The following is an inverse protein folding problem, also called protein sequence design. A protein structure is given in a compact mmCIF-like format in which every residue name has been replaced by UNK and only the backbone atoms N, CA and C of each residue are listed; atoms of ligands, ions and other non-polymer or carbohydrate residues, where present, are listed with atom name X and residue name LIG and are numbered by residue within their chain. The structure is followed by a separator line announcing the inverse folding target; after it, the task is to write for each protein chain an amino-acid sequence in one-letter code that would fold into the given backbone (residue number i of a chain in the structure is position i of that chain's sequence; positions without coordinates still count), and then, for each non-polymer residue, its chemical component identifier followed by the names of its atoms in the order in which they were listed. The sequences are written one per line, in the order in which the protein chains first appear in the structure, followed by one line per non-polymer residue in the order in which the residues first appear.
data_IF_122498267134
#
_entry.id   IF_122498267134
#
_cell.length_a   1.000
_cell.length_b   1.000
_cell.length_c   1.000
_cell.angle_alpha   90.00
_cell.angle_beta   90.00
_cell.angle_gamma   90.00
#
_symmetry.space_group_name_H-M   'P 1'
#
loop_
_entity.id
_entity.type
_entity.pdbx_description
1 polymer ?
#
# COMPACT_ATOMS: atom_id res chain seq x y z
N UNK A 1 57.58 -1.87 -2.88
CA UNK A 1 57.12 -3.20 -2.14
C UNK A 1 56.42 -2.51 -1.15
N UNK A 2 55.32 -3.00 -1.36
CA UNK A 2 54.82 -3.95 -0.42
C UNK A 2 54.60 -3.58 0.94
N UNK A 3 53.19 -3.82 1.25
CA UNK A 3 51.56 -3.97 1.20
C UNK A 3 50.92 -4.01 2.35
N UNK A 4 49.73 -3.79 2.71
CA UNK A 4 48.45 -4.37 3.82
C UNK A 4 48.22 -2.97 4.47
N UNK A 5 47.07 -2.80 4.14
CA UNK A 5 46.28 -2.10 5.19
C UNK A 5 45.12 -2.95 4.68
N UNK A 6 44.52 -3.63 5.96
CA UNK A 6 43.73 -4.57 5.62
C UNK A 6 42.91 -5.30 7.35
N UNK A 7 42.28 -5.33 7.71
CA UNK A 7 40.91 -6.02 8.80
C UNK A 7 41.15 -5.36 9.87
N UNK A 8 40.02 -4.26 10.04
CA UNK A 8 39.73 -3.50 11.73
C UNK A 8 38.60 -3.12 11.24
N UNK A 9 37.96 -2.91 10.42
CA UNK A 9 36.09 -2.99 10.64
C UNK A 9 35.09 -3.84 10.58
N UNK A 10 35.37 -5.04 10.82
CA UNK A 10 34.53 -6.23 10.33
C UNK A 10 34.71 -7.12 12.33
N UNK A 11 34.77 -6.19 13.32
CA UNK A 11 34.38 -7.05 14.38
C UNK A 11 33.47 -6.45 15.34
N UNK A 12 32.91 -4.94 15.23
CA UNK A 12 31.93 -4.41 15.93
C UNK A 12 30.46 -4.42 15.47
N UNK A 13 30.33 -5.06 14.09
CA UNK A 13 28.73 -5.64 14.27
C UNK A 13 28.38 -6.68 14.77
N UNK A 14 29.54 -7.10 15.48
CA UNK A 14 29.13 -8.89 16.00
C UNK A 14 28.70 -9.35 17.39
N UNK A 15 28.72 -8.31 18.17
CA UNK A 15 29.24 -7.77 19.82
C UNK A 15 27.51 -7.20 20.18
N UNK A 16 26.69 -6.59 19.25
CA UNK A 16 24.95 -6.28 19.91
C UNK A 16 24.13 -7.44 19.55
N UNK A 17 24.89 -9.23 18.74
CA UNK A 17 23.52 -9.62 18.30
C UNK A 17 23.64 -10.60 19.52
N UNK A 18 24.50 -10.56 20.86
CA UNK A 18 24.55 -11.32 22.07
C UNK A 18 23.68 -11.17 23.38
N UNK A 19 23.50 -9.57 22.94
CA UNK A 19 22.81 -8.75 24.70
C UNK A 19 21.58 -8.42 24.20
N UNK A 20 20.89 -8.58 23.10
CA UNK A 20 19.24 -8.44 22.77
C UNK A 20 18.61 -9.95 22.67
N UNK A 21 19.52 -11.43 23.02
CA UNK A 21 18.94 -12.56 23.48
C UNK A 21 18.75 -12.94 24.85
N UNK A 22 19.95 -11.80 25.91
CA UNK A 22 20.07 -12.13 26.87
C UNK A 22 18.54 -10.79 27.95
N UNK A 23 18.19 -10.32 27.41
CA UNK A 23 17.52 -9.52 27.38
C UNK A 23 16.04 -9.96 27.93
N UNK A 24 15.60 -10.78 26.65
CA UNK A 24 14.46 -11.57 26.05
C UNK A 24 13.83 -12.94 27.32
N UNK A 25 15.15 -13.34 27.73
CA UNK A 25 14.83 -14.38 28.53
C UNK A 25 14.77 -13.93 30.02
N UNK A 26 15.36 -12.72 30.69
CA UNK A 26 14.76 -12.47 31.62
C UNK A 26 13.31 -12.30 31.96
N UNK A 27 12.30 -11.85 30.95
CA UNK A 27 10.84 -11.15 31.05
C UNK A 27 10.10 -12.97 31.04
N UNK A 28 10.74 -14.00 30.65
CA UNK A 28 9.72 -15.14 30.25
C UNK A 28 10.03 -16.01 32.19
N UNK A 29 10.45 -15.50 32.93
CA UNK A 29 10.87 -16.01 34.14
C UNK A 29 9.93 -15.25 35.18
N UNK A 30 8.94 -14.53 35.09
CA UNK A 30 8.38 -13.73 36.48
C UNK A 30 6.75 -13.74 36.02
N UNK A 31 6.13 -14.61 35.80
CA UNK A 31 4.48 -14.83 35.99
C UNK A 31 4.32 -16.31 36.37
N UNK A 32 4.45 -16.57 37.97
CA UNK A 32 4.41 -17.08 38.76
C UNK A 32 3.73 -16.22 39.86
N UNK A 33 2.89 -16.15 40.99
CA UNK A 33 2.43 -15.82 42.36
C UNK A 33 1.83 -14.39 41.43
N UNK A 34 0.18 -14.51 41.21
CA UNK A 34 -0.65 -14.27 42.98
C UNK A 34 -2.14 -14.14 42.13
N UNK A 35 -2.38 -15.39 43.06
CA UNK A 35 -4.07 -15.69 43.31
C UNK A 35 -4.79 -14.71 44.65
N UNK A 36 -5.89 -14.30 44.91
CA UNK A 36 -6.94 -14.06 45.82
C UNK A 36 -6.72 -12.26 45.97
N UNK A 37 -8.48 -12.41 46.42
CA UNK A 37 -9.27 -10.94 46.46
C UNK A 37 -9.77 -10.33 45.29
N UNK A 38 -10.95 -10.09 45.47
CA UNK A 38 -12.26 -10.46 46.24
C UNK A 38 -13.14 -9.71 45.78
N UNK A 39 -14.70 -10.64 45.89
CA UNK A 39 -16.04 -10.78 45.30
C UNK A 39 -16.39 -9.88 46.44
N UNK A 40 -17.54 -9.54 45.74
CA UNK A 40 -19.11 -8.84 46.26
C UNK A 40 -19.61 -7.82 45.68
N UNK A 41 -20.81 -8.18 44.96
CA UNK A 41 -22.17 -8.45 44.52
C UNK A 41 -23.09 -6.91 45.04
N UNK A 42 -24.03 -6.68 43.82
CA UNK A 42 -25.04 -5.95 44.34
C UNK A 42 -26.04 -5.28 43.14
N UNK A 43 -27.23 -6.03 43.04
CA UNK A 43 -28.23 -6.07 41.92
C UNK A 43 -28.84 -4.66 41.75
N UNK A 44 -29.02 -3.51 41.29
CA UNK A 44 -30.56 -3.39 41.14
C UNK A 44 -31.32 -3.28 39.65
N UNK A 45 -32.24 -4.01 39.49
CA UNK A 45 -32.97 -3.65 37.90
C UNK A 45 -33.85 -2.60 38.06
N UNK A 46 -33.72 -1.34 37.46
CA UNK A 46 -34.78 -0.72 36.67
C UNK A 46 -35.33 -0.71 35.61
N UNK A 47 -36.79 -1.05 35.21
CA UNK A 47 -37.49 -1.16 34.27
C UNK A 47 -37.25 -0.15 33.71
N UNK A 48 -37.63 -0.38 32.46
CA UNK A 48 -38.09 0.79 31.72
C UNK A 48 -39.08 0.46 30.66
N UNK A 49 -40.38 1.23 30.62
CA UNK A 49 -41.20 0.86 30.22
C UNK A 49 -41.63 1.23 28.58
N UNK A 50 -41.78 0.07 27.71
CA UNK A 50 -42.08 0.49 26.41
C UNK A 50 -42.92 1.17 25.51
N UNK A 51 -42.59 2.55 25.25
CA UNK A 51 -43.69 2.82 24.08
C UNK A 51 -43.54 2.03 22.83
N UNK A 52 -44.88 1.41 22.45
CA UNK A 52 -45.32 1.26 21.90
C UNK A 52 -45.97 1.60 20.40
N UNK A 53 -45.27 1.88 19.61
CA UNK A 53 -45.49 2.75 18.36
C UNK A 53 -45.94 2.10 17.27
N UNK A 54 -47.57 2.05 17.22
CA UNK A 54 -48.04 1.11 15.93
C UNK A 54 -47.98 1.52 14.44
N UNK A 55 -47.22 0.35 13.70
CA UNK A 55 -46.77 0.34 11.95
C UNK A 55 -48.07 0.39 11.58
N UNK A 56 -48.32 1.08 10.58
CA UNK A 56 -49.36 0.74 9.78
C UNK A 56 -48.90 0.47 8.80
N UNK A 57 -49.40 -1.13 8.52
CA UNK A 57 -48.83 -2.03 7.26
C UNK A 57 -50.28 -1.30 6.10
N UNK A 58 -49.07 -0.49 4.95
CA UNK A 58 -49.75 -0.84 3.89
C UNK A 58 -49.19 -1.66 2.57
N UNK A 59 -50.28 -2.47 2.33
CA UNK A 59 -50.01 -3.61 0.84
C UNK A 59 -49.80 -2.50 -0.72
N UNK A 60 -48.07 -2.82 -0.86
CA UNK A 60 -48.37 -2.38 -2.38
C UNK A 60 -47.35 -3.95 -2.96
N UNK A 61 -47.97 -4.38 -3.55
CA UNK A 61 -47.42 -5.62 -4.85
C UNK A 61 -47.06 -4.69 -5.86
N UNK A 62 -45.77 -5.38 -6.72
CA UNK A 62 -45.60 -5.17 -8.02
C UNK A 62 -45.32 -4.12 -8.98
N UNK A 63 -43.85 -4.26 -8.87
CA UNK A 63 -43.68 -4.45 -10.43
C UNK A 63 -42.30 -4.12 -10.87
N UNK A 64 -41.47 -5.35 -11.14
CA UNK A 64 -40.06 -5.05 -12.14
C UNK A 64 -39.94 -5.46 -13.73
N UNK A 65 -40.01 -4.11 -13.84
CA UNK A 65 -39.66 -3.52 -15.54
C UNK A 65 -38.32 -3.65 -15.61
N UNK A 66 -37.47 -4.44 -15.96
CA UNK A 66 -36.12 -4.78 -16.77
C UNK A 66 -36.30 -3.84 -17.80
N UNK A 67 -35.88 -2.77 -17.87
CA UNK A 67 -35.24 -1.60 -19.39
C UNK A 67 -34.01 -2.12 -19.88
N UNK A 68 -34.58 -3.38 -20.54
CA UNK A 68 -32.98 -2.89 -21.52
C UNK A 68 -32.57 -1.91 -22.25
N UNK A 69 -31.45 -1.39 -21.68
CA UNK A 69 -30.60 -0.28 -22.50
C UNK A 69 -30.15 -0.82 -23.96
N UNK A 70 -30.68 -0.22 -25.19
CA UNK A 70 -30.06 -0.67 -26.29
C UNK A 70 -28.89 0.57 -26.67
N UNK A 71 -27.65 -0.28 -26.80
CA UNK A 71 -26.14 0.73 -26.79
C UNK A 71 -26.24 1.36 -28.34
N UNK A 72 -26.34 2.92 -28.02
CA UNK A 72 -25.76 3.48 -29.42
C UNK A 72 -24.03 4.15 -29.44
N UNK A 73 -23.36 3.62 -29.78
CA UNK A 73 -22.10 4.18 -30.26
C UNK A 73 -21.62 5.43 -30.53
N UNK A 74 -20.84 6.37 -29.86
CA UNK A 74 -20.15 7.09 -30.30
C UNK A 74 -19.18 7.04 -29.19
N UNK A 75 -17.38 6.38 -29.65
CA UNK A 75 -16.24 6.92 -29.58
C UNK A 75 -16.12 7.94 -27.69
N UNK A 76 -16.19 7.18 -26.86
CA UNK A 76 -15.76 7.39 -25.64
C UNK A 76 -15.05 6.31 -25.41
N UNK A 77 -13.78 6.29 -24.95
CA UNK A 77 -12.36 5.21 -24.27
C UNK A 77 -13.00 4.89 -23.36
N UNK A 78 -13.61 3.71 -23.04
CA UNK A 78 -14.39 3.28 -22.00
C UNK A 78 -12.54 3.06 -21.13
N UNK A 79 -13.01 4.00 -20.19
CA UNK A 79 -11.54 4.17 -18.62
C UNK A 79 -12.63 3.16 -18.15
N UNK A 80 -11.86 1.67 -17.75
CA UNK A 80 -12.24 0.71 -17.10
C UNK A 80 -12.04 0.98 -15.73
N UNK A 81 -12.59 1.66 -15.32
CA UNK A 81 -13.25 2.06 -13.75
C UNK A 81 -13.23 0.74 -13.29
N UNK A 82 -12.54 0.19 -12.10
CA UNK A 82 -12.93 -0.96 -11.47
C UNK A 82 -13.75 -0.95 -10.94
N UNK A 83 -14.85 -1.76 -11.27
CA UNK A 83 -15.88 -1.87 -10.47
C UNK A 83 -16.13 -2.44 -9.29
N UNK A 84 -15.44 -2.13 -8.15
CA UNK A 84 -15.99 -2.53 -7.08
C UNK A 84 -16.78 -2.08 -6.49
N UNK A 85 -18.34 -2.91 -6.32
CA UNK A 85 -19.22 -2.13 -5.69
C UNK A 85 -19.05 -2.18 -4.10
N UNK A 86 -19.91 -1.36 -3.09
CA UNK A 86 -19.78 -1.11 -1.85
C UNK A 86 -19.45 -2.21 -0.97
N UNK A 87 -20.56 -3.26 -1.13
CA UNK A 87 -20.49 -4.26 -0.51
C UNK A 87 -19.54 -5.88 -1.01
N UNK A 88 -18.62 -5.18 -2.02
CA UNK A 88 -17.83 -6.49 -1.93
C UNK A 88 -17.02 -6.99 -1.06
N UNK A 89 -16.67 -8.29 -1.64
CA UNK A 89 -15.81 -8.99 -0.25
C UNK A 89 -15.05 -10.24 -1.10
N UNK A 90 -13.85 -10.12 -0.59
CA UNK A 90 -12.84 -11.14 -0.90
C UNK A 90 -12.93 -12.79 -0.45
N UNK A 91 -12.77 -13.71 -1.19
CA UNK A 91 -12.82 -15.04 -0.80
C UNK A 91 -11.46 -14.64 0.51
N UNK A 92 -11.75 -15.69 1.70
CA UNK A 92 -10.35 -15.53 2.34
C UNK A 92 -9.41 -17.08 2.67
N UNK A 93 -8.92 -16.73 1.19
CA UNK A 93 -8.22 -18.44 0.57
C UNK A 93 -7.07 -17.38 -0.25
N UNK A 94 -6.03 -16.92 0.01
CA UNK A 94 -5.34 -16.02 -1.17
C UNK A 94 -4.15 -17.11 -1.71
N UNK A 95 -4.52 -16.77 -2.76
CA UNK A 95 -3.00 -17.33 -3.58
C UNK A 95 -1.60 -16.69 -3.71
N UNK A 96 -0.50 -17.56 -3.70
CA UNK A 96 0.63 -17.05 -3.52
C UNK A 96 0.89 -16.37 -5.12
N UNK A 97 1.01 -15.71 -5.86
CA UNK A 97 1.07 -15.41 -7.43
C UNK A 97 2.59 -15.17 -8.02
N UNK A 98 3.19 -14.41 -7.34
CA UNK A 98 4.83 -14.22 -7.04
C UNK A 98 5.73 -14.28 -5.75
N UNK A 99 6.69 -14.69 -5.66
CA UNK A 99 7.59 -15.17 -4.83
C UNK A 99 7.28 -16.29 -3.61
N UNK A 100 7.35 -16.21 -2.88
CA UNK A 100 7.26 -17.36 -1.44
C UNK A 100 8.18 -18.64 -1.24
N UNK A 101 8.97 -18.54 -2.08
CA UNK A 101 10.19 -19.89 -2.27
C UNK A 101 11.82 -19.76 -1.62
N UNK A 102 11.33 -19.15 -0.57
CA UNK A 102 12.87 -18.54 0.56
C UNK A 102 12.44 -17.07 -0.11
N UNK A 103 14.06 -17.02 0.82
CA UNK A 103 14.66 -15.47 1.04
C UNK A 103 15.65 -15.88 -0.13
N UNK A 104 15.70 -14.94 -1.22
CA UNK A 104 17.03 -15.42 -2.31
C UNK A 104 16.64 -13.90 -3.30
N UNK A 105 17.58 -14.38 -4.23
CA UNK A 105 17.85 -13.39 -5.59
C UNK A 105 17.50 -13.67 -6.37
N UNK A 106 16.93 -15.20 -6.88
CA UNK A 106 16.71 -16.25 -7.71
C UNK A 106 15.55 -15.42 -8.51
N UNK A 107 15.04 -15.37 -9.99
CA UNK A 107 14.29 -15.02 -10.49
C UNK A 107 12.56 -15.55 -10.19
N UNK A 108 12.90 -16.84 -9.31
CA UNK A 108 11.40 -17.13 -8.70
C UNK A 108 11.47 -16.79 -7.12
N UNK A 109 12.19 -16.16 -6.11
CA UNK A 109 12.67 -15.23 -5.31
C UNK A 109 12.08 -13.98 -4.99
N UNK A 110 11.39 -13.47 -3.76
CA UNK A 110 11.65 -12.31 -3.80
C UNK A 110 12.17 -11.52 -2.35
N UNK A 111 12.85 -10.86 -2.14
CA UNK A 111 13.24 -10.36 -1.02
C UNK A 111 13.02 -8.94 -0.19
N UNK A 112 11.87 -8.74 0.12
CA UNK A 112 10.78 -7.57 0.67
C UNK A 112 10.13 -6.98 -0.23
N UNK A 113 9.33 -7.57 -1.07
CA UNK A 113 8.75 -6.94 -1.86
C UNK A 113 7.98 -5.68 -1.85
N UNK A 114 7.91 -4.32 -2.03
CA UNK A 114 7.40 -2.89 -1.38
C UNK A 114 6.22 -2.51 -2.73
N UNK A 115 6.59 -1.98 -3.60
CA UNK A 115 5.29 -1.40 -3.92
C UNK A 115 4.99 -2.68 -5.93
N UNK A 116 3.64 -2.16 -6.03
CA UNK A 116 3.29 -3.36 -7.16
C UNK A 116 2.47 -2.32 -7.99
N UNK A 117 2.48 -2.76 -9.19
CA UNK A 117 2.00 -2.26 -10.21
C UNK A 117 0.93 -3.99 -11.20
N UNK A 118 -0.37 -3.64 -11.07
CA UNK A 118 -0.81 -4.69 -11.93
C UNK A 118 -1.29 -4.38 -13.52
N UNK A 119 -0.59 -5.06 -14.43
CA UNK A 119 -0.67 -4.48 -15.87
C UNK A 119 -1.81 -5.57 -16.38
N UNK A 120 -2.66 -5.40 -16.54
CA UNK A 120 -4.25 -6.06 -16.99
C UNK A 120 -4.08 -6.53 -18.27
N UNK A 121 -3.54 -5.66 -19.19
CA UNK A 121 -3.28 -5.81 -20.61
C UNK A 121 -2.66 -6.97 -20.78
N UNK A 122 -1.17 -6.79 -20.14
CA UNK A 122 -0.43 -7.99 -20.25
C UNK A 122 -0.25 -9.02 -18.57
N UNK A 123 -1.51 -8.73 -18.43
CA UNK A 123 -1.55 -10.20 -17.00
C UNK A 123 -0.89 -10.33 -16.26
N UNK A 124 0.25 -9.42 -15.59
CA UNK A 124 1.12 -9.33 -15.54
C UNK A 124 1.30 -8.34 -14.23
N UNK A 125 2.21 -8.66 -13.16
CA UNK A 125 2.44 -7.26 -11.79
C UNK A 125 4.13 -7.15 -12.20
N UNK A 126 4.13 -5.96 -11.90
CA UNK A 126 5.65 -5.00 -11.50
C UNK A 126 5.97 -4.98 -10.09
N UNK A 127 6.59 -5.23 -9.83
CA UNK A 127 6.84 -5.91 -8.05
C UNK A 127 8.41 -4.85 -8.09
N UNK A 128 8.67 -3.86 -7.04
CA UNK A 128 9.68 -3.57 -6.43
C UNK A 128 10.09 -4.21 -5.47
N UNK A 129 11.28 -5.13 -6.01
CA UNK A 129 11.94 -6.05 -5.02
C UNK A 129 13.02 -5.39 -4.30
N UNK A 130 13.10 -5.01 -3.06
CA UNK A 130 13.53 -3.95 -2.82
C UNK A 130 14.99 -4.07 -2.27
N UNK A 131 14.87 -5.15 -1.43
CA UNK A 131 16.48 -5.70 -1.04
C UNK A 131 17.21 -5.95 -2.01
N UNK A 132 16.56 -6.81 -2.88
CA UNK A 132 17.19 -7.50 -4.82
C UNK A 132 17.62 -6.61 -5.58
N UNK A 133 17.25 -4.98 -5.18
CA UNK A 133 17.53 -3.88 -6.21
C UNK A 133 17.24 -4.04 -7.73
N UNK A 134 16.20 -4.46 -7.83
CA UNK A 134 15.42 -4.75 -8.78
C UNK A 134 14.37 -4.60 -8.92
N UNK A 135 13.36 -4.43 -10.18
CA UNK A 135 12.39 -4.44 -10.48
C UNK A 135 11.92 -6.21 -11.31
N UNK A 136 11.12 -6.74 -10.49
CA UNK A 136 10.25 -8.01 -11.32
C UNK A 136 9.34 -8.08 -12.19
N UNK A 137 9.41 -8.36 -13.29
CA UNK A 137 7.69 -8.58 -14.00
C UNK A 137 7.46 -10.01 -13.67
N UNK A 138 6.36 -10.44 -13.18
CA UNK A 138 5.62 -11.69 -13.13
C UNK A 138 4.47 -12.32 -13.74
N UNK A 139 4.58 -12.74 -14.90
CA UNK A 139 3.20 -12.70 -15.96
C UNK A 139 2.03 -13.96 -14.79
N UNK A 140 0.85 -13.46 -14.99
CA UNK A 140 0.12 -14.84 -13.76
C UNK A 140 0.29 -15.64 -14.51
N UNK A 141 0.48 -17.09 -13.33
CA UNK A 141 0.51 -18.42 -13.38
C UNK A 141 2.08 -18.88 -13.63
N UNK A 142 3.12 -18.13 -13.92
CA UNK A 142 4.22 -18.29 -13.77
C UNK A 142 4.85 -18.84 -13.00
N UNK A 143 5.86 -19.67 -12.94
CA UNK A 143 6.52 -19.94 -11.58
C UNK A 143 7.55 -19.20 -11.35
N UNK A 144 8.02 -18.29 -12.30
CA UNK A 144 9.31 -17.09 -11.94
C UNK A 144 8.78 -15.99 -12.74
N UNK A 145 9.25 -14.83 -12.14
CA UNK A 145 9.81 -13.74 -12.76
C UNK A 145 10.61 -13.43 -13.89
N UNK A 146 10.38 -12.29 -14.68
CA UNK A 146 11.96 -11.85 -15.42
C UNK A 146 12.03 -10.71 -14.57
N UNK A 147 13.62 -9.70 -15.25
CA UNK A 147 14.28 -9.00 -14.73
C UNK A 147 13.52 -8.43 -15.53
N UNK A 148 12.81 -7.05 -14.92
CA UNK A 148 12.29 -6.25 -15.93
C UNK A 148 13.15 -4.68 -16.05
N UNK A 149 13.97 -3.78 -14.39
CA UNK A 149 14.84 -2.80 -14.70
C UNK A 149 15.87 -3.54 -13.21
N UNK A 150 16.92 -2.97 -13.13
CA UNK A 150 17.97 -2.98 -12.29
C UNK A 150 18.83 -4.46 -12.29
N UNK A 151 18.94 -5.07 -10.90
CA UNK A 151 19.53 -6.02 -11.24
C UNK A 151 21.54 -6.33 -11.24
N UNK A 152 21.76 -5.07 -11.66
CA UNK A 152 22.86 -5.11 -11.85
C UNK A 152 24.06 -4.56 -10.86
N UNK A 153 23.70 -5.29 -9.29
CA UNK A 153 24.15 -4.70 -8.56
C UNK A 153 23.50 -3.67 -7.92
N UNK A 154 23.36 -3.46 -6.43
CA UNK A 154 23.52 -2.27 -5.63
C UNK A 154 24.20 -1.08 -6.32
N UNK A 155 23.47 -0.21 -6.34
CA UNK A 155 24.87 1.05 -6.53
C UNK A 155 23.75 2.48 -7.47
N UNK A 156 24.38 3.42 -7.82
CA UNK A 156 23.66 4.39 -7.97
C UNK A 156 24.10 4.51 -9.92
N UNK A 157 24.99 3.66 -10.43
CA UNK A 157 24.89 3.87 -11.76
C UNK A 157 23.36 4.06 -12.43
N UNK A 158 23.43 4.53 -13.83
CA UNK A 158 22.16 4.70 -14.64
C UNK A 158 21.43 3.68 -14.66
N UNK A 159 21.96 2.25 -14.78
CA UNK A 159 21.62 0.86 -14.88
C UNK A 159 21.72 0.30 -13.57
N UNK A 160 21.60 0.65 -12.71
CA UNK A 160 21.61 0.31 -11.27
C UNK A 160 20.84 1.00 -10.44
N UNK A 161 19.89 0.32 -9.82
CA UNK A 161 18.87 0.67 -8.09
C UNK A 161 19.72 0.68 -7.19
N UNK A 162 18.84 0.99 -5.75
CA UNK A 162 18.89 1.06 -4.84
C UNK A 162 17.85 0.98 -3.66
N UNK A 163 17.26 0.24 -3.56
CA UNK A 163 16.19 0.07 -2.66
C UNK A 163 15.08 0.51 -3.87
N UNK A 164 14.56 0.31 -4.59
CA UNK A 164 13.57 0.47 -5.13
C UNK A 164 12.19 0.88 -4.36
N UNK A 165 11.24 1.12 -4.05
CA UNK A 165 10.50 1.37 -3.40
C UNK A 165 8.54 0.83 -4.25
N UNK A 166 8.74 1.80 -5.07
CA UNK A 166 7.57 1.63 -6.08
C UNK A 166 7.86 1.39 -7.44
N UNK A 167 7.00 1.17 -8.55
CA UNK A 167 7.29 1.22 -9.95
C UNK A 167 5.60 1.67 -10.00
N UNK A 168 6.01 1.95 -11.02
CA UNK A 168 3.87 2.51 -12.27
C UNK A 168 4.52 2.07 -13.62
N UNK A 169 3.23 2.03 -14.13
CA UNK A 169 3.67 2.09 -15.59
C UNK A 169 3.04 2.83 -16.57
N UNK A 170 3.88 3.85 -17.29
CA UNK A 170 3.69 4.86 -18.11
C UNK A 170 2.85 3.90 -19.74
N UNK A 171 1.82 3.58 -19.74
CA UNK A 171 1.19 2.61 -20.80
C UNK A 171 1.27 3.33 -22.32
N UNK A 172 1.38 4.34 -22.53
CA UNK A 172 1.62 5.31 -23.47
C UNK A 172 2.56 5.41 -24.12
N UNK A 173 3.67 5.57 -22.94
CA UNK A 173 5.19 5.41 -23.74
C UNK A 173 5.82 4.47 -23.35
N UNK A 174 5.39 3.38 -22.66
CA UNK A 174 5.54 1.84 -22.28
C UNK A 174 6.78 2.14 -21.70
N UNK A 175 7.21 2.59 -20.69
CA UNK A 175 8.23 2.67 -19.90
C UNK A 175 7.49 2.43 -18.23
N UNK A 176 8.59 2.03 -17.57
CA UNK A 176 8.12 1.59 -15.72
C UNK A 176 8.77 3.16 -16.14
N UNK A 177 8.33 3.81 -14.16
CA UNK A 177 8.84 4.91 -13.78
C UNK A 177 9.07 3.97 -12.73
N UNK A 178 10.08 4.09 -11.75
CA UNK A 178 10.60 3.78 -10.70
C UNK A 178 11.41 4.69 -9.73
N UNK A 179 10.50 4.77 -8.29
CA UNK A 179 11.15 5.28 -7.48
C UNK A 179 12.28 4.57 -6.85
N UNK A 180 13.28 5.25 -7.17
CA UNK A 180 14.85 4.38 -6.34
C UNK A 180 14.98 5.19 -5.13
N UNK A 181 14.64 4.99 -4.91
CA UNK A 181 14.21 5.55 -3.33
C UNK A 181 15.85 6.18 -2.38
N UNK A 182 17.12 5.70 -2.25
CA UNK A 182 18.10 5.73 -1.68
C UNK A 182 19.17 6.65 -2.53
N UNK A 183 19.09 5.84 -3.87
CA UNK A 183 19.40 7.48 -5.18
C UNK A 183 18.88 8.10 -5.49
N UNK A 184 17.80 8.74 -4.31
CA UNK A 184 17.02 9.97 -4.29
C UNK A 184 16.79 10.06 -5.78
N UNK A 185 15.82 9.41 -6.54
CA UNK A 185 15.62 9.50 -7.76
C UNK A 185 14.23 9.09 -7.95
N UNK A 186 13.63 9.52 -9.61
CA UNK A 186 12.47 8.70 -9.96
C UNK A 186 13.60 8.62 -11.18
N UNK A 187 13.26 7.40 -11.96
CA UNK A 187 13.66 6.79 -13.17
C UNK A 187 12.69 6.15 -13.84
N UNK A 188 12.95 6.67 -15.18
CA UNK A 188 12.51 6.06 -16.63
C UNK A 188 12.90 4.42 -17.02
N UNK A 189 11.78 3.48 -17.11
CA UNK A 189 13.14 2.06 -18.15
C UNK A 189 12.21 2.09 -19.01
N UNK A 190 12.71 1.51 -20.00
CA UNK A 190 11.80 1.30 -21.13
C UNK A 190 11.66 -0.11 -21.26
N UNK A 191 10.60 -0.66 -21.21
CA UNK A 191 9.57 -2.26 -21.31
C UNK A 191 10.31 -2.71 -22.83
N UNK A 192 11.02 -2.05 -23.59
CA UNK A 192 11.21 -2.44 -24.64
C UNK A 192 13.06 -2.53 -25.27
N UNK A 193 13.93 -1.98 -24.40
CA UNK A 193 15.19 -1.22 -24.47
C UNK A 193 15.44 -1.47 -23.03
N UNK A 194 16.04 -2.11 -22.52
CA UNK A 194 16.51 -2.19 -21.27
C UNK A 194 17.72 -1.74 -20.90
N UNK A 195 18.46 -1.17 -22.16
CA UNK A 195 19.71 0.20 -22.17
C UNK A 195 19.18 1.53 -22.58
N UNK A 196 18.15 1.95 -22.23
CA UNK A 196 17.35 3.25 -21.65
C UNK A 196 17.13 3.65 -20.59
N UNK A 197 17.54 3.54 -19.82
CA UNK A 197 17.00 4.18 -18.38
C UNK A 197 17.44 5.47 -18.44
N UNK A 198 16.57 6.65 -17.66
CA UNK A 198 16.48 7.99 -17.77
C UNK A 198 15.64 8.65 -16.82
N UNK A 199 17.15 9.08 -16.03
CA UNK A 199 16.35 10.24 -14.89
C UNK A 199 15.76 10.88 -14.92
N UNK A 200 14.58 11.00 -14.69
CA UNK A 200 12.81 11.92 -15.08
C UNK A 200 13.20 12.91 -12.96
N UNK A 201 12.74 12.82 -12.39
CA UNK A 201 13.40 13.57 -10.88
C UNK A 201 14.86 13.60 -10.19
N UNK A 202 15.36 14.32 -10.06
CA UNK A 202 16.68 13.83 -8.96
C UNK A 202 16.28 15.01 -7.84
N UNK A 203 17.46 14.52 -6.58
CA UNK A 203 17.37 14.96 -4.80
C UNK A 203 15.54 14.92 -4.33
N UNK A 204 15.33 13.43 -5.12
CA UNK A 204 13.96 13.33 -4.59
C UNK A 204 13.75 12.22 -3.50
N UNK A 205 13.52 12.03 -2.29
CA UNK A 205 13.70 10.77 -1.41
C UNK A 205 12.19 10.28 -1.37
N UNK A 206 11.66 9.38 -2.86
CA UNK A 206 10.52 8.84 -3.26
C UNK A 206 10.29 7.90 -2.45
N UNK A 207 8.60 8.00 -1.91
CA UNK A 207 8.24 6.49 -1.34
C UNK A 207 7.14 5.85 -2.29
N UNK A 208 6.37 6.90 -2.85
CA UNK A 208 5.66 6.53 -3.68
C UNK A 208 4.97 7.55 -4.98
N UNK A 209 4.44 6.69 -5.68
CA UNK A 209 4.38 7.10 -7.34
C UNK A 209 2.89 7.12 -8.03
N UNK A 210 2.31 8.09 -8.75
CA UNK A 210 1.19 7.72 -9.10
C UNK A 210 1.16 8.15 -10.44
N UNK A 211 0.23 8.20 -11.63
CA UNK A 211 0.43 8.87 -12.54
C UNK A 211 -1.22 9.01 -13.34
N UNK A 212 -1.47 10.51 -13.50
CA UNK A 212 -2.69 10.54 -14.13
C UNK A 212 -2.77 10.10 -16.08
N UNK A 213 -4.23 10.42 -16.34
CA UNK A 213 -4.61 9.88 -17.81
C UNK A 213 -4.21 10.85 -18.45
N UNK A 214 -3.16 12.30 -18.35
CA UNK A 214 -2.53 12.77 -18.79
C UNK A 214 -1.19 12.64 -18.83
N UNK A 215 -0.55 11.67 -18.28
CA UNK A 215 0.88 11.74 -18.36
C UNK A 215 1.63 12.18 -17.09
N UNK A 216 0.81 12.96 -16.06
CA UNK A 216 1.52 14.06 -14.92
C UNK A 216 2.12 12.44 -14.16
N UNK A 217 2.94 12.44 -13.56
CA UNK A 217 3.89 12.04 -12.47
C UNK A 217 3.56 13.00 -11.14
N UNK A 218 3.23 12.10 -10.21
CA UNK A 218 2.80 12.49 -8.73
C UNK A 218 4.20 11.33 -8.00
N UNK A 219 4.36 12.00 -7.01
CA UNK A 219 5.55 11.47 -6.04
C UNK A 219 5.85 11.78 -4.97
N UNK A 220 5.44 11.09 -3.63
CA UNK A 220 5.62 11.47 -2.46
C UNK A 220 7.59 12.14 -1.99
N UNK A 221 7.48 12.88 -1.66
CA UNK A 221 8.68 13.22 -0.97
C UNK A 221 9.11 13.12 0.30
N UNK A 222 9.45 12.15 0.99
CA UNK A 222 9.44 11.51 2.19
C UNK A 222 10.35 12.51 3.19
N UNK A 223 11.16 13.37 2.84
CA UNK A 223 12.14 14.25 3.71
C UNK A 223 11.80 15.72 3.49
N UNK A 224 10.98 15.72 2.22
CA UNK A 224 10.15 17.19 2.28
C UNK A 224 9.08 17.17 2.60
N UNK A 225 8.36 16.45 3.06
CA UNK A 225 7.22 16.12 3.54
C UNK A 225 6.15 16.57 2.62
N UNK A 226 5.89 16.56 1.40
CA UNK A 226 4.63 16.93 0.40
C UNK A 226 5.12 15.55 -0.65
N UNK A 227 4.10 16.02 -1.64
CA UNK A 227 2.98 15.64 -2.51
C UNK A 227 3.58 16.17 -4.04
N UNK A 228 4.72 15.93 -5.09
CA UNK A 228 5.42 17.08 -6.28
C UNK A 228 4.29 16.19 -7.49
N UNK A 229 3.63 16.93 -8.29
CA UNK A 229 3.53 16.64 -9.69
C UNK A 229 4.48 17.62 -10.52
N UNK A 230 4.62 16.58 -11.46
CA UNK A 230 5.97 16.42 -12.71
C UNK A 230 5.27 16.31 -14.14
N UNK A 231 5.74 16.92 -14.91
CA UNK A 231 5.63 16.39 -16.04
C UNK A 231 6.63 16.53 -16.88
N UNK A 232 6.69 15.81 -18.24
CA UNK A 232 7.89 15.20 -19.09
C UNK A 232 7.95 16.87 -19.80
N UNK A 233 8.86 17.69 -19.71
CA UNK A 233 9.42 19.16 -20.41
C UNK A 233 9.45 20.07 -19.64
N UNK A 234 8.33 19.90 -18.42
CA UNK A 234 8.33 21.03 -17.39
C UNK A 234 9.90 20.71 -16.81
N UNK A 235 10.79 21.96 -16.08
CA UNK A 235 11.61 22.49 -15.60
C UNK A 235 11.50 22.48 -13.91
N UNK A 236 10.14 22.56 -13.75
CA UNK A 236 9.54 22.72 -12.33
C UNK A 236 9.19 21.38 -11.51
N UNK A 237 9.15 21.21 -10.72
CA UNK A 237 7.88 20.51 -10.01
C UNK A 237 6.68 21.55 -9.18
N UNK A 238 5.67 20.95 -9.22
CA UNK A 238 4.61 21.95 -8.33
C UNK A 238 3.88 20.98 -6.98
N UNK A 239 4.43 21.62 -6.06
CA UNK A 239 3.97 20.41 -4.64
C UNK A 239 2.26 21.14 -4.94
N UNK A 240 1.43 19.73 -4.44
CA UNK A 240 0.09 19.35 -4.79
C UNK A 240 -0.20 19.21 -3.30
N UNK A 241 0.68 19.05 -2.50
CA UNK A 241 0.41 17.86 -1.23
C UNK A 241 0.84 18.14 -0.04
N UNK A 242 0.62 18.87 1.10
CA UNK A 242 1.75 19.20 2.03
C UNK A 242 2.65 20.24 1.74
N UNK A 243 3.54 20.27 1.82
CA UNK A 243 4.75 20.91 1.58
C UNK A 243 5.31 22.58 2.58
N UNK A 244 4.19 22.44 3.54
CA UNK A 244 4.13 23.56 5.07
C UNK A 244 4.86 23.24 6.02
N UNK A 245 6.05 22.42 6.18
CA UNK A 245 7.13 21.65 7.03
C UNK A 245 5.85 20.21 7.82
N UNK A 246 6.64 20.06 8.41
CA UNK A 246 6.31 18.79 9.45
C UNK A 246 5.40 18.89 9.71
N UNK A 247 4.33 18.48 10.31
CA UNK A 247 3.04 18.21 10.68
C UNK A 247 2.30 17.62 10.76
N UNK A 248 0.95 17.98 11.59
CA UNK A 248 -0.23 17.21 11.83
C UNK A 248 -1.63 18.06 11.25
N UNK A 249 -1.24 19.65 10.82
CA UNK A 249 -2.19 20.38 10.60
C UNK A 249 -3.15 20.00 9.37
N UNK A 250 -3.84 20.76 8.60
CA UNK A 250 -4.66 19.80 7.45
C UNK A 250 -3.82 19.90 5.96
N UNK A 251 -2.79 21.51 5.96
CA UNK A 251 -2.20 22.07 4.76
C UNK A 251 -0.28 21.07 5.32
N UNK A 252 -0.21 20.22 6.22
CA UNK A 252 1.28 19.42 6.69
C UNK A 252 1.00 17.83 6.24
N UNK A 253 2.10 17.55 6.06
CA UNK A 253 2.53 16.11 5.88
C UNK A 253 3.60 15.78 7.23
N UNK A 254 4.07 14.42 7.23
CA UNK A 254 5.23 14.24 7.99
C UNK A 254 5.11 12.45 7.70
N UNK A 255 6.24 12.58 6.94
CA UNK A 255 7.28 11.63 6.43
C UNK A 255 5.40 10.66 5.33
N UNK A 256 5.18 11.27 3.89
CA UNK A 256 4.60 10.69 3.38
C UNK A 256 5.17 9.49 2.86
N UNK A 257 4.07 8.63 2.49
CA UNK A 257 4.79 7.38 1.71
C UNK A 257 3.82 6.62 0.65
N UNK A 258 2.90 5.99 0.17
CA UNK A 258 2.41 5.56 -1.09
C UNK A 258 1.19 6.58 -1.15
N UNK A 259 1.02 7.23 -2.56
CA UNK A 259 -0.29 8.08 -3.22
C UNK A 259 -0.93 7.30 -4.25
N UNK A 260 -2.03 7.25 -4.24
CA UNK A 260 -3.20 7.50 -5.21
C UNK A 260 -3.63 8.54 -5.82
N UNK A 261 -4.05 8.78 -7.22
CA UNK A 261 -4.15 9.81 -7.66
C UNK A 261 -5.63 9.34 -8.48
N UNK A 262 -6.71 9.76 -8.00
CA UNK A 262 -8.29 9.70 -8.32
C UNK A 262 -8.20 10.46 -9.96
N UNK A 263 -9.65 10.46 -10.63
CA UNK A 263 -10.07 10.61 -11.77
C UNK A 263 -9.82 11.97 -12.16
N UNK A 264 -10.54 12.35 -11.02
CA UNK A 264 -10.55 14.21 -10.47
C UNK A 264 -9.39 14.84 -10.21
N UNK A 265 -7.53 14.05 -10.19
CA UNK A 265 -6.62 14.42 -10.12
C UNK A 265 -6.59 14.98 -8.32
N UNK A 266 -7.45 14.31 -7.83
CA UNK A 266 -7.24 14.45 -6.18
C UNK A 266 -6.16 13.33 -5.62
N UNK A 267 -5.01 13.96 -4.98
CA UNK A 267 -4.19 12.94 -4.68
C UNK A 267 -4.61 12.62 -3.02
N UNK A 268 -4.50 11.36 -2.70
CA UNK A 268 -4.67 10.69 -1.27
C UNK A 268 -3.50 10.04 -1.16
N UNK A 269 -2.92 10.62 0.11
CA UNK A 269 -1.77 10.03 1.08
C UNK A 269 -1.49 9.62 2.10
N UNK A 270 -1.13 9.00 1.90
CA UNK A 270 -0.91 8.15 3.64
C UNK A 270 0.37 8.86 4.01
N UNK A 271 -0.03 9.18 5.33
CA UNK A 271 0.72 10.71 5.62
C UNK A 271 1.00 9.40 7.00
N UNK A 272 1.87 9.18 6.99
CA UNK A 272 2.75 7.44 7.69
C UNK A 272 2.62 7.92 9.02
N UNK A 273 3.57 8.95 9.47
CA UNK A 273 3.80 8.93 11.00
C UNK A 273 2.61 10.17 11.46
N UNK A 274 1.91 10.57 11.32
CA UNK A 274 1.02 10.90 11.90
C UNK A 274 -0.53 9.78 11.47
N UNK A 275 -0.23 8.89 10.78
CA UNK A 275 -0.55 7.42 11.13
C UNK A 275 -2.28 7.72 10.17
N UNK A 276 -2.50 8.27 9.33
CA UNK A 276 -3.38 8.69 9.11
C UNK A 276 -3.85 8.91 7.30
N UNK A 277 -5.01 8.68 6.95
CA UNK A 277 -4.86 8.69 5.30
C UNK A 277 -5.73 10.45 4.67
N UNK A 278 -4.92 11.05 4.39
CA UNK A 278 -5.59 12.23 3.81
C UNK A 278 -5.51 12.57 2.20
N UNK A 279 -6.73 13.15 1.55
CA UNK A 279 -7.27 13.46 0.32
C UNK A 279 -7.03 15.04 -0.14
N UNK A 280 -5.93 15.46 -0.75
CA UNK A 280 -6.57 16.82 -1.52
C UNK A 280 -7.01 16.87 -3.01
N UNK A 281 -7.89 17.69 -2.65
CA UNK A 281 -8.89 17.67 -4.05
C UNK A 281 -7.72 18.93 -5.20
N UNK A 282 -7.65 18.66 -6.34
CA UNK A 282 -7.27 19.75 -7.04
C UNK A 282 -6.96 21.10 -6.82
N UNK A 283 -5.61 21.67 -6.45
CA UNK A 283 -5.33 22.62 -6.34
C UNK A 283 -5.57 23.35 -4.87
N UNK A 284 -6.10 22.42 -4.47
CA UNK A 284 -6.05 22.69 -2.48
C UNK A 284 -5.51 23.08 -1.70
N UNK A 285 -5.54 23.79 -1.19
CA UNK A 285 -4.03 24.62 0.11
C UNK A 285 -4.32 23.31 1.08
N UNK A 286 -5.18 22.73 1.84
CA UNK A 286 -5.39 21.96 2.55
C UNK A 286 -6.14 20.81 1.99
N UNK A 287 -6.08 19.60 2.81
CA UNK A 287 -6.26 17.84 2.65
C UNK A 287 -7.51 18.29 3.44
N UNK A 288 -8.55 16.91 3.43
CA UNK A 288 -9.23 16.49 4.53
C UNK A 288 -8.76 15.06 4.79
N UNK A 289 -9.18 14.63 5.96
CA UNK A 289 -9.08 13.65 6.57
C UNK A 289 -9.75 12.18 6.51
N UNK A 290 -9.67 11.09 5.35
CA UNK A 290 -10.25 10.49 4.63
C UNK A 290 -10.08 8.76 5.36
N UNK A 291 -8.63 8.57 6.46
CA UNK A 291 -8.74 7.26 6.99
C UNK A 291 -8.26 7.95 8.07
N UNK A 292 -9.23 8.14 9.23
CA UNK A 292 -8.56 8.44 10.39
C UNK A 292 -7.74 7.38 11.35
N UNK A 293 -6.39 7.37 12.41
CA UNK A 293 -5.96 6.87 12.85
C UNK A 293 -7.16 6.86 14.47
N UNK A 294 -7.58 5.67 14.94
CA UNK A 294 -8.08 5.69 15.90
C UNK A 294 -7.04 5.59 17.34
N UNK A 295 -7.23 6.77 17.89
CA UNK A 295 -6.25 6.91 19.07
C UNK A 295 -7.39 6.14 20.55
N UNK A 296 -6.69 5.08 21.26
CA UNK A 296 -7.15 4.80 22.75
C UNK A 296 -8.46 3.59 22.53
N UNK A 297 -8.44 1.94 22.33
CA UNK A 297 -8.74 1.34 23.29
C UNK A 297 -8.48 0.15 22.45
N UNK A 298 -7.72 -0.80 23.37
CA UNK A 298 -7.04 -2.05 22.67
C UNK A 298 -7.64 -3.04 21.77
N UNK A 299 -8.83 -2.71 21.90
CA UNK A 299 -10.16 -3.74 20.69
C UNK A 299 -10.25 -2.90 19.27
N UNK A 300 -9.65 -1.58 19.06
CA UNK A 300 -10.43 -0.17 18.35
C UNK A 300 -9.25 -1.17 17.24
N UNK A 301 -10.07 -1.00 15.90
CA UNK A 301 -9.68 -1.04 14.24
C UNK A 301 -8.86 0.07 14.24
N UNK A 302 -8.40 0.68 14.82
CA UNK A 302 -7.23 1.69 14.35
C UNK A 302 -6.00 1.62 13.87
N UNK A 303 -6.30 2.30 12.47
CA UNK A 303 -4.78 2.42 11.28
C UNK A 303 -3.29 2.37 12.66
N UNK A 304 -2.90 1.53 12.82
CA UNK A 304 -1.25 2.08 13.11
C UNK A 304 -0.15 2.14 12.23
N UNK A 305 0.62 1.79 11.35
CA UNK A 305 1.18 2.90 10.73
C UNK A 305 0.66 2.07 9.03
N UNK A 306 -0.21 3.30 8.49
CA UNK A 306 -0.77 3.14 7.13
C UNK A 306 0.41 3.25 6.38
N UNK A 307 0.93 2.17 5.23
CA UNK A 307 1.84 2.65 3.88
C UNK A 307 1.29 2.49 2.82
N UNK A 308 0.72 1.38 2.33
CA UNK A 308 -0.09 1.56 0.90
C UNK A 308 -1.51 1.90 1.07
N UNK A 309 -1.55 2.56 0.28
CA UNK A 309 -2.94 3.20 -0.38
C UNK A 309 -4.00 2.96 -1.77
N UNK A 310 -5.12 2.52 -1.85
CA UNK A 310 -5.81 2.40 -2.90
C UNK A 310 -7.09 2.99 -3.04
N UNK A 311 -7.77 3.57 -3.79
CA UNK A 311 -9.33 3.92 -4.28
C UNK A 311 -9.94 3.53 -5.51
N UNK A 312 -11.18 2.76 -4.57
CA UNK A 312 -12.18 2.55 -6.21
C UNK A 312 -12.79 3.05 -6.76
N UNK A 313 -13.56 2.88 -7.10
CA UNK A 313 -14.71 4.07 -8.18
C UNK A 313 -15.21 4.51 -7.64
N UNK A 314 -15.78 3.93 -6.23
CA UNK A 314 -16.53 4.60 -5.47
C UNK A 314 -16.68 5.14 -4.85
N UNK A 315 -14.99 5.52 -4.50
CA UNK A 315 -14.81 6.36 -3.70
C UNK A 315 -14.51 5.25 -2.08
N UNK A 316 -14.39 4.24 -1.99
CA UNK A 316 -13.87 3.61 -0.97
C UNK A 316 -12.50 3.28 -0.51
N UNK A 317 -11.71 3.66 0.12
CA UNK A 317 -10.11 3.25 0.63
C UNK A 317 -9.49 2.39 1.31
N UNK A 318 -8.96 2.18 0.52
CA UNK A 318 -8.01 0.63 1.02
C UNK A 318 -6.76 0.90 1.65
N UNK A 319 -6.22 0.58 2.53
CA UNK A 319 -5.14 0.59 3.43
C UNK A 319 -4.58 -0.62 4.14
N UNK A 320 -2.90 -0.40 3.41
CA UNK A 320 -2.38 -1.61 4.47
C UNK A 320 -1.88 -1.21 5.75
N UNK A 321 -2.37 -1.74 6.66
CA UNK A 321 -1.99 -1.35 7.92
C UNK A 321 -0.94 -2.66 8.39
N UNK A 322 0.18 -1.84 8.42
CA UNK A 322 1.11 -3.05 8.83
C UNK A 322 1.35 -3.40 10.42
N UNK A 323 1.07 -2.94 10.92
CA UNK A 323 1.26 -2.99 12.47
C UNK A 323 0.00 -4.02 13.01
N UNK A 324 -0.95 -3.68 12.31
CA UNK A 324 -2.21 -4.90 12.09
C UNK A 324 -2.29 -6.01 11.31
N UNK A 325 -1.13 -5.74 10.22
CA UNK A 325 -1.35 -6.87 9.94
C UNK A 325 -2.62 -7.53 8.99
N UNK A 326 -3.02 -6.15 8.43
CA UNK A 326 -4.43 -6.42 7.64
C UNK A 326 -4.46 -5.09 6.73
N UNK A 327 -5.75 -5.84 5.70
CA UNK A 327 -6.37 -4.47 4.60
C UNK A 327 -7.52 -3.85 5.37
N UNK A 328 -7.76 -2.56 5.41
CA UNK A 328 -8.55 -2.10 6.25
C UNK A 328 -9.60 -0.85 5.07
N UNK A 329 -11.18 -1.02 5.03
CA UNK A 329 -11.67 -0.04 4.42
C UNK A 329 -12.06 0.99 4.97
N UNK A 330 -11.76 2.10 4.16
CA UNK A 330 -12.84 3.70 4.67
C UNK A 330 -13.96 3.61 3.40
N UNK A 331 -15.45 3.69 3.88
CA UNK A 331 -16.10 4.25 2.90
C UNK A 331 -16.03 5.45 3.14
N UNK A 332 -16.32 6.13 1.89
CA UNK A 332 -16.88 8.01 2.11
C UNK A 332 -17.01 8.49 3.78
N UNK A 333 -16.60 9.28 3.74
CA UNK A 333 -17.28 9.76 5.07
C UNK A 333 -16.79 8.86 6.29
N UNK A 334 -16.80 7.71 6.24
CA UNK A 334 -16.71 7.03 7.12
C UNK A 334 -15.55 7.34 8.31
N UNK A 335 -15.65 7.09 9.60
CA UNK A 335 -14.54 7.74 10.77
C UNK A 335 -14.05 6.19 11.24
N UNK A 336 -14.71 4.89 11.03
CA UNK A 336 -14.14 3.64 11.35
C UNK A 336 -13.48 3.19 9.68
N UNK A 337 -13.01 2.36 9.99
CA UNK A 337 -12.46 1.01 9.01
C UNK A 337 -12.96 -0.33 8.99
N UNK A 338 -13.49 -0.99 7.97
CA UNK A 338 -13.90 -2.26 8.26
C UNK A 338 -12.11 -2.86 7.76
N UNK A 339 -11.96 -4.21 8.39
CA UNK A 339 -11.39 -5.16 7.95
C UNK A 339 -11.69 -5.71 6.73
N UNK A 340 -11.11 -6.02 5.56
CA UNK A 340 -11.30 -6.75 4.34
C UNK A 340 -10.68 -8.10 4.16
N UNK A 341 -9.39 -8.36 4.30
CA UNK A 341 -8.50 -8.98 4.39
C UNK A 341 -7.31 -9.10 5.97
N UNK A 342 -6.69 -10.15 6.34
CA UNK A 342 -5.86 -10.42 7.49
C UNK A 342 -6.38 -10.76 8.91
N UNK A 343 -5.83 -11.46 9.15
CA UNK A 343 -6.48 -12.06 10.40
C UNK A 343 -5.86 -10.87 11.82
N UNK A 344 -5.38 -10.11 11.76
CA UNK A 344 -4.87 -9.25 13.04
C UNK A 344 -4.02 -9.73 13.99
N UNK A 345 -3.11 -10.94 13.07
CA UNK A 345 -2.19 -11.77 13.87
C UNK A 345 -0.80 -12.06 12.81
N UNK A 346 0.65 -11.43 13.00
CA UNK A 346 1.30 -11.97 11.94
C UNK A 346 1.71 -13.44 11.44
N UNK A 347 1.43 -13.92 10.29
CA UNK A 347 1.49 -15.12 10.19
C UNK A 347 2.02 -15.48 8.68
N UNK A 348 2.28 -16.72 8.20
CA UNK A 348 2.11 -17.05 6.38
C UNK A 348 1.29 -17.57 5.93
N UNK A 349 -0.02 -18.08 7.03
CA UNK A 349 -1.26 -18.82 6.15
C UNK A 349 -1.97 -17.59 4.85
N UNK A 350 -2.61 -18.66 4.29
CA UNK A 350 -3.85 -17.79 3.39
C UNK A 350 -4.00 -16.68 3.69
N UNK A 351 -4.66 -16.04 4.48
CA UNK A 351 -5.38 -15.13 5.40
C UNK A 351 -4.46 -14.19 6.07
N UNK A 352 -3.09 -14.65 6.19
CA UNK A 352 -2.38 -14.22 7.33
C UNK A 352 -0.97 -13.27 6.37
N UNK A 353 -0.84 -11.93 6.49
CA UNK A 353 0.18 -11.41 6.64
C UNK A 353 1.50 -11.11 7.79
N UNK A 354 2.63 -11.02 6.89
CA UNK A 354 3.68 -10.22 7.98
C UNK A 354 4.33 -9.17 7.44
N UNK A 355 3.85 -8.03 7.67
CA UNK A 355 4.12 -6.46 7.38
C UNK A 355 3.83 -6.01 5.88
N UNK A 356 2.23 -6.04 5.34
CA UNK A 356 2.23 -5.90 4.30
C UNK A 356 2.38 -4.58 3.82
N UNK A 357 3.22 -3.92 2.84
CA UNK A 357 3.46 -2.97 2.43
C UNK A 357 2.59 -2.05 1.68
N UNK A 358 2.04 -2.80 0.39
CA UNK A 358 1.30 -2.26 -0.82
C UNK A 358 0.01 -3.10 -0.85
N UNK A 359 -0.95 -2.30 -2.14
CA UNK A 359 -1.80 -2.96 -2.27
C UNK A 359 -2.58 -2.13 -3.39
N UNK A 360 -3.10 -3.35 -4.78
CA UNK A 360 -3.62 -3.10 -5.79
C UNK A 360 -4.77 -4.02 -6.33
N UNK A 361 -5.75 -3.32 -7.41
CA UNK A 361 -6.69 -4.05 -8.13
C UNK A 361 -6.48 -4.22 -9.43
N UNK A 362 -7.10 -5.54 -9.86
CA UNK A 362 -6.92 -5.66 -11.20
C UNK A 362 -8.26 -5.00 -11.53
N UNK A 363 -8.74 -5.21 -13.02
CA UNK A 363 -9.96 -5.02 -13.48
C UNK A 363 -11.06 -5.35 -13.11
N UNK A 364 -10.97 -6.44 -12.69
CA UNK A 364 -11.92 -7.68 -12.07
C UNK A 364 -12.32 -7.14 -10.57
N UNK A 365 -11.21 -6.33 -10.11
CA UNK A 365 -11.22 -5.93 -8.49
C UNK A 365 -10.53 -6.96 -7.93
N UNK A 366 -10.08 -8.33 -8.30
CA UNK A 366 -9.24 -8.80 -7.49
C UNK A 366 -8.06 -8.08 -6.71
N UNK A 367 -8.04 -7.83 -5.13
CA UNK A 367 -6.89 -7.65 -4.90
C UNK A 367 -5.75 -8.29 -4.60
N UNK A 368 -4.27 -7.45 -4.67
CA UNK A 368 -3.37 -8.29 -4.61
C UNK A 368 -2.32 -7.36 -3.59
N UNK A 369 -1.53 -8.05 -2.56
CA UNK A 369 -1.19 -7.08 -1.54
C UNK A 369 0.35 -8.18 -1.61
N UNK A 370 1.46 -6.93 -1.71
CA UNK A 370 2.78 -6.93 -0.78
C UNK A 370 2.75 -7.31 0.08
N UNK A 371 3.02 -8.63 0.79
CA UNK A 371 3.16 -9.10 1.60
C UNK A 371 4.37 -9.30 2.28
N UNK A 372 5.18 -8.15 2.74
CA UNK A 372 6.94 -8.02 2.00
C UNK A 372 7.82 -9.14 2.85
N UNK A 373 7.27 -9.10 4.67
CA UNK A 373 8.27 -9.74 5.42
C UNK A 373 8.36 -11.43 4.93
N UNK A 374 7.05 -11.69 4.57
CA UNK A 374 7.11 -13.16 3.95
C UNK A 374 7.36 -13.10 2.49
N UNK A 375 8.00 -12.27 1.82
CA UNK A 375 8.99 -12.42 0.55
C UNK A 375 7.41 -13.05 -0.42
N UNK A 376 6.36 -12.52 -0.85
CA UNK A 376 5.92 -12.68 -1.45
C UNK A 376 4.63 -11.80 -1.79
N UNK A 377 3.73 -11.88 -3.11
CA UNK A 377 2.80 -11.76 -3.59
C UNK A 377 1.64 -12.26 -3.36
N UNK A 378 0.31 -11.50 -2.72
CA UNK A 378 -0.99 -12.22 -2.45
C UNK A 378 -1.89 -11.99 -3.39
N UNK A 379 -2.79 -13.07 -3.77
CA UNK A 379 -3.57 -12.41 -4.80
C UNK A 379 -5.10 -13.03 -4.15
N UNK A 380 -6.68 -12.53 -3.72
CA UNK A 380 -7.56 -12.42 -3.27
C UNK A 380 -8.73 -12.42 -4.04
N UNK A 381 -9.42 -13.19 -4.38
CA UNK A 381 -9.94 -13.60 -5.66
C UNK A 381 -12.13 -12.37 -4.95
N UNK A 382 -12.49 -12.07 -5.86
CA UNK A 382 -13.42 -11.34 -5.73
C UNK A 382 -14.58 -12.27 -5.30
N UNK A 383 -15.48 -11.99 -3.76
CA UNK A 383 -16.47 -13.64 -3.44
C UNK A 383 -17.93 -13.03 -4.06
N UNK A 384 -17.85 -13.81 -4.93
CA UNK A 384 -19.40 -13.55 -6.03
C UNK A 384 -20.83 -13.77 -5.29
N UNK A 385 -20.52 -14.82 -3.94
CA UNK A 385 -21.81 -15.46 -3.52
C UNK A 385 -22.44 -14.35 -2.69
#
# INVERSE_FOLDING_TARGET
MNNRVGVDEFLVANRNRTRLQTLFEHFRKRKLIWIIFSIILAVVIVVIPTTIVTRNKTKKEKTSTATEITTTTSGEQLITSVIINNNTKWKQNASTIAGGNELGNELNQLDCPRGIYVDDDDQSIYIADNWNHRIVKWKFGADKGILAAGGNGEGSDINQLHFPVDVILDKEKKYLIICDQENRRVIRWSRQNSQDPKILISNITCSGLAMDNHGSLYVSDRDEHQVIRWQEGNEETVVVAGGNGQGNELNQLYEPHFIFVDEHYSVYVVDQLNRRVMKWARNATKGILVAPSQVSNENSNSIGVPIGVAVDHTGNIYVTNFYSHQIMRWSPGAIEGVPVVGEKVEGSGPTQFYDPDDLSFDRQGNLYVADATNNRIQKFIIDSD
#
